data_IF_036903907314
#
_entry.id   IF_036903907314
#
_cell.length_a   1.000
_cell.length_b   1.000
_cell.length_c   1.000
_cell.angle_alpha   90.00
_cell.angle_beta   90.00
_cell.angle_gamma   90.00
#
_symmetry.space_group_name_H-M   'P 1'
#
loop_
_entity.id
_entity.type
_entity.pdbx_description
1 polymer ?
#
# COMPACT_ATOMS: atom_id res chain seq x y z
N UNK A 1 29.65 2.04 -12.16
CA UNK A 1 30.51 2.94 -12.53
C UNK A 1 29.66 4.44 -12.22
N UNK A 2 31.14 5.07 -11.74
CA UNK A 2 30.76 6.73 -11.71
C UNK A 2 30.29 7.21 -12.83
N UNK A 3 29.05 8.14 -13.40
CA UNK A 3 28.61 8.83 -14.46
C UNK A 3 29.17 10.11 -14.22
N UNK A 4 30.31 10.42 -15.11
CA UNK A 4 30.75 11.91 -15.09
C UNK A 4 30.02 12.74 -15.59
N UNK A 5 29.63 14.12 -14.85
CA UNK A 5 29.15 14.80 -15.13
C UNK A 5 29.56 15.59 -16.90
N UNK A 6 31.22 15.53 -16.69
CA UNK A 6 31.90 16.24 -17.48
C UNK A 6 31.16 15.93 -18.86
N UNK A 7 30.83 14.43 -19.05
CA UNK A 7 30.58 14.05 -20.99
C UNK A 7 29.22 14.93 -20.93
N UNK A 8 28.68 15.64 -20.23
CA UNK A 8 27.39 16.14 -20.66
C UNK A 8 27.70 18.29 -20.95
N UNK A 9 29.00 18.52 -21.37
CA UNK A 9 29.18 20.18 -21.46
C UNK A 9 28.52 20.86 -22.38
N UNK A 10 27.23 19.93 -23.15
CA UNK A 10 26.69 20.59 -24.29
C UNK A 10 25.44 21.25 -23.50
N UNK A 11 25.03 19.96 -23.02
CA UNK A 11 23.97 20.12 -22.21
C UNK A 11 24.07 21.67 -20.70
N UNK A 12 25.42 21.30 -20.38
CA UNK A 12 25.67 22.47 -19.18
C UNK A 12 25.82 23.63 -19.45
N UNK A 13 26.22 23.86 -21.17
CA UNK A 13 26.15 25.37 -21.59
C UNK A 13 24.84 25.96 -21.60
N UNK A 14 23.51 25.06 -21.98
CA UNK A 14 22.50 25.65 -22.06
C UNK A 14 21.73 26.01 -21.18
N UNK A 15 22.00 24.98 -19.65
CA UNK A 15 21.32 25.66 -18.40
C UNK A 15 21.31 27.04 -17.34
N UNK A 16 22.47 27.60 -18.14
CA UNK A 16 23.79 28.82 -17.86
C UNK A 16 24.08 28.08 -16.30
N UNK A 17 24.61 29.17 -15.57
CA UNK A 17 25.69 29.43 -14.49
C UNK A 17 24.77 28.56 -12.92
N UNK A 18 24.14 29.75 -12.99
CA UNK A 18 23.12 29.13 -11.54
C UNK A 18 22.52 27.61 -11.37
N UNK A 19 22.02 27.38 -12.68
CA UNK A 19 21.24 26.21 -13.34
C UNK A 19 22.42 25.03 -12.93
N UNK A 20 23.94 25.70 -13.45
CA UNK A 20 24.48 23.91 -13.35
C UNK A 20 25.35 23.71 -12.12
N UNK A 21 25.62 25.09 -11.39
CA UNK A 21 25.82 25.22 -9.85
C UNK A 21 25.23 24.07 -8.68
N UNK A 22 23.38 24.41 -9.23
CA UNK A 22 22.43 23.34 -8.57
C UNK A 22 22.72 22.03 -9.02
N UNK A 23 23.09 21.96 -10.33
CA UNK A 23 23.11 20.50 -10.91
C UNK A 23 24.11 19.97 -10.48
N UNK A 24 25.36 20.51 -10.43
CA UNK A 24 26.77 19.63 -10.00
C UNK A 24 26.52 19.40 -8.07
N UNK A 25 25.59 20.18 -7.40
CA UNK A 25 25.69 19.79 -5.79
C UNK A 25 24.71 18.61 -5.88
N UNK A 26 23.68 18.48 -6.75
CA UNK A 26 22.74 17.04 -6.94
C UNK A 26 23.34 16.07 -7.65
N UNK A 27 23.72 16.30 -8.45
CA UNK A 27 25.05 15.41 -9.63
C UNK A 27 25.09 13.98 -8.71
N UNK A 28 25.23 13.71 -7.72
CA UNK A 28 25.87 12.52 -6.56
C UNK A 28 24.45 11.64 -6.32
N UNK A 29 23.23 12.52 -6.01
CA UNK A 29 22.08 12.07 -5.82
C UNK A 29 21.73 11.45 -6.51
N UNK A 30 21.64 12.29 -8.02
CA UNK A 30 20.38 11.78 -8.82
C UNK A 30 21.61 10.44 -9.48
N UNK A 31 22.92 10.66 -9.59
CA UNK A 31 23.76 9.56 -10.30
C UNK A 31 23.77 8.11 -9.17
N UNK A 32 23.04 8.14 -8.38
CA UNK A 32 23.03 6.63 -7.59
C UNK A 32 21.13 6.42 -7.78
N UNK A 33 20.63 7.47 -8.26
CA UNK A 33 19.52 7.06 -8.47
C UNK A 33 18.61 6.52 -9.30
N UNK A 34 19.19 7.12 -10.21
CA UNK A 34 18.83 7.12 -11.90
C UNK A 34 19.77 6.09 -12.76
N UNK A 35 18.67 5.38 -13.79
CA UNK A 35 20.03 4.60 -14.60
C UNK A 35 20.34 5.73 -15.61
N UNK A 36 21.52 5.29 -15.94
CA UNK A 36 22.27 6.23 -16.91
C UNK A 36 21.28 6.99 -18.33
N UNK A 37 20.39 5.98 -18.61
CA UNK A 37 19.46 6.67 -19.70
C UNK A 37 18.83 7.38 -18.72
N UNK A 38 18.02 7.27 -17.65
CA UNK A 38 17.22 7.89 -17.14
C UNK A 38 17.73 9.14 -16.29
N UNK A 39 19.30 9.16 -16.04
CA UNK A 39 20.18 10.65 -16.17
C UNK A 39 19.84 11.57 -17.21
N UNK A 40 20.34 11.07 -18.32
CA UNK A 40 20.13 11.80 -19.63
C UNK A 40 18.43 12.09 -20.28
N UNK A 41 17.96 11.01 -20.12
CA UNK A 41 17.14 11.42 -21.02
C UNK A 41 15.62 12.15 -19.96
N UNK A 42 15.51 12.00 -18.77
CA UNK A 42 14.54 12.33 -17.95
C UNK A 42 15.14 13.48 -17.00
N UNK A 43 16.31 13.40 -16.36
CA UNK A 43 16.95 14.33 -15.77
C UNK A 43 17.81 15.66 -16.28
N UNK A 44 18.61 15.73 -17.18
CA UNK A 44 19.63 16.38 -17.84
C UNK A 44 18.83 16.80 -18.82
N UNK A 45 17.80 15.95 -19.85
CA UNK A 45 17.12 16.75 -20.98
C UNK A 45 15.95 17.56 -20.32
N UNK A 46 15.12 16.77 -19.28
CA UNK A 46 14.03 17.76 -18.58
C UNK A 46 14.45 18.80 -18.04
N UNK A 47 15.69 19.20 -17.26
CA UNK A 47 16.57 20.58 -16.80
C UNK A 47 16.23 21.41 -18.27
N UNK A 48 16.59 21.23 -19.09
CA UNK A 48 16.89 21.76 -20.70
C UNK A 48 15.80 22.20 -21.40
N UNK A 49 14.67 21.18 -21.28
CA UNK A 49 13.64 21.32 -21.72
C UNK A 49 12.61 22.66 -21.12
N UNK A 50 12.90 22.36 -19.60
CA UNK A 50 12.22 23.48 -18.66
C UNK A 50 12.83 25.19 -19.11
N UNK A 51 14.70 24.82 -19.07
CA UNK A 51 15.12 26.23 -19.52
C UNK A 51 14.73 26.48 -21.06
N UNK A 52 14.62 25.86 -21.79
CA UNK A 52 13.56 26.40 -23.19
C UNK A 52 12.45 26.95 -23.12
N UNK A 53 11.55 26.77 -22.26
CA UNK A 53 10.27 27.28 -21.65
C UNK A 53 10.56 28.85 -21.97
N UNK A 54 11.74 29.22 -21.30
CA UNK A 54 12.22 30.62 -20.72
C UNK A 54 11.09 31.19 -19.46
N UNK A 55 11.36 30.94 -18.58
CA UNK A 55 10.49 31.54 -17.74
C UNK A 55 11.37 31.96 -16.45
N UNK A 56 12.35 32.29 -16.75
CA UNK A 56 13.01 31.89 -15.30
C UNK A 56 13.94 30.83 -15.10
N UNK A 57 14.99 31.03 -13.76
CA UNK A 57 15.98 30.06 -13.65
C UNK A 57 15.48 29.73 -12.09
N UNK A 58 14.26 29.90 -11.72
CA UNK A 58 13.95 28.73 -10.44
C UNK A 58 13.40 27.85 -10.85
N UNK A 59 12.35 27.45 -11.68
CA UNK A 59 11.63 26.43 -12.45
C UNK A 59 12.67 25.58 -12.87
N UNK A 60 13.94 25.49 -13.15
CA UNK A 60 14.63 24.37 -13.69
C UNK A 60 15.77 24.25 -12.45
N UNK A 61 15.51 25.29 -11.69
CA UNK A 61 16.66 24.66 -10.45
C UNK A 61 15.67 24.05 -9.51
N UNK A 62 14.07 24.24 -9.20
CA UNK A 62 13.06 23.29 -8.52
C UNK A 62 13.37 22.01 -8.83
N UNK A 63 13.38 22.07 -10.17
CA UNK A 63 13.11 20.67 -10.87
C UNK A 63 14.58 19.62 -10.43
N UNK A 64 15.56 20.57 -11.05
CA UNK A 64 17.00 19.78 -10.69
C UNK A 64 17.14 19.17 -9.28
N UNK A 65 16.84 19.95 -8.22
CA UNK A 65 16.87 19.36 -7.00
C UNK A 65 15.63 18.69 -6.08
N UNK A 66 14.70 18.29 -6.53
CA UNK A 66 13.44 17.71 -6.66
C UNK A 66 13.39 16.62 -7.09
N UNK A 67 13.94 16.15 -8.01
CA UNK A 67 13.68 15.38 -9.19
C UNK A 67 14.26 14.16 -8.65
N UNK A 68 15.51 13.57 -8.31
CA UNK A 68 16.75 12.75 -7.35
C UNK A 68 15.62 11.88 -6.37
N UNK A 69 15.00 12.81 -5.25
CA UNK A 69 14.29 12.38 -4.36
C UNK A 69 12.83 11.53 -4.49
N UNK A 70 12.36 12.28 -6.28
CA UNK A 70 10.93 11.95 -6.08
C UNK A 70 11.45 10.60 -7.18
N UNK A 71 12.48 10.83 -7.88
CA UNK A 71 13.13 9.32 -8.14
C UNK A 71 13.62 7.98 -7.36
N UNK A 72 13.78 8.35 -5.97
CA UNK A 72 14.22 7.57 -5.22
C UNK A 72 13.00 6.73 -4.57
N UNK A 73 12.10 7.66 -4.29
CA UNK A 73 10.76 7.39 -3.84
C UNK A 73 9.79 6.59 -4.71
N UNK A 74 10.04 6.84 -6.23
CA UNK A 74 9.05 6.46 -6.92
C UNK A 74 9.60 5.73 -7.62
N UNK A 75 10.74 5.81 -8.27
CA UNK A 75 11.95 5.53 -9.85
C UNK A 75 11.73 6.61 -10.79
N UNK A 76 12.20 6.55 -11.86
CA UNK A 76 12.57 7.18 -12.40
C UNK A 76 11.47 7.69 -13.91
N UNK A 77 10.38 6.76 -13.47
CA UNK A 77 8.85 6.87 -14.72
C UNK A 77 8.67 8.00 -13.81
N UNK A 78 8.32 7.97 -12.43
CA UNK A 78 7.78 9.34 -11.73
C UNK A 78 8.28 10.62 -12.15
N UNK A 79 9.20 10.57 -12.21
CA UNK A 79 9.92 12.05 -12.18
C UNK A 79 9.77 12.42 -14.30
N UNK A 80 9.65 11.55 -14.81
CA UNK A 80 8.74 11.65 -16.34
C UNK A 80 7.63 11.92 -16.28
N UNK A 81 6.79 11.39 -15.92
CA UNK A 81 5.26 12.05 -15.15
C UNK A 81 4.88 13.35 -14.77
N UNK A 82 5.98 13.61 -14.00
CA UNK A 82 6.20 14.75 -12.87
C UNK A 82 6.26 16.13 -13.82
N UNK A 83 7.44 15.43 -14.92
CA UNK A 83 7.67 17.01 -15.92
C UNK A 83 6.54 17.14 -17.08
N UNK A 84 6.19 15.58 -17.25
CA UNK A 84 4.66 16.05 -18.61
C UNK A 84 4.13 16.71 -18.02
N UNK A 85 3.33 16.40 -16.32
CA UNK A 85 2.71 17.47 -16.09
C UNK A 85 2.73 19.25 -15.92
N UNK A 86 3.94 19.42 -15.50
CA UNK A 86 4.37 20.54 -15.29
C UNK A 86 4.83 21.12 -16.99
N UNK A 87 4.98 20.42 -17.77
CA UNK A 87 4.96 20.95 -19.47
C UNK A 87 3.32 21.32 -19.68
N UNK A 88 2.81 20.40 -19.44
CA UNK A 88 0.61 20.92 -19.50
C UNK A 88 0.52 21.37 -18.87
N UNK A 89 0.75 21.79 -17.06
CA UNK A 89 0.61 23.11 -16.65
C UNK A 89 0.85 24.44 -17.06
N UNK A 90 2.25 24.71 -18.01
CA UNK A 90 2.64 25.41 -18.24
C UNK A 90 2.30 26.83 -18.75
N UNK A 91 0.92 26.68 -19.98
CA UNK A 91 -0.31 27.28 -20.15
C UNK A 91 -1.16 27.85 -19.28
N UNK A 92 -1.23 27.22 -18.03
CA UNK A 92 -2.48 27.15 -17.56
C UNK A 92 -1.95 28.09 -16.03
N UNK A 93 -0.22 28.34 -15.86
CA UNK A 93 -0.35 29.17 -14.71
C UNK A 93 1.11 29.48 -14.63
N UNK A 94 1.80 30.25 -13.77
CA UNK A 94 2.87 31.20 -13.39
C UNK A 94 4.16 30.08 -13.12
N UNK A 95 5.25 30.42 -13.40
CA UNK A 95 6.24 29.69 -13.47
C UNK A 95 6.59 29.39 -11.94
N UNK A 96 6.40 30.14 -11.19
CA UNK A 96 6.56 30.00 -9.60
C UNK A 96 5.25 29.35 -8.78
N UNK A 97 4.19 28.28 -9.32
CA UNK A 97 3.48 27.88 -9.11
C UNK A 97 3.80 26.32 -9.39
N UNK A 98 4.58 26.54 -10.41
CA UNK A 98 5.40 25.33 -10.99
C UNK A 98 6.19 24.63 -10.28
N UNK A 99 7.30 25.71 -9.89
CA UNK A 99 8.33 25.48 -9.41
C UNK A 99 8.03 25.30 -7.65
N UNK A 100 6.74 25.82 -7.23
CA UNK A 100 6.40 25.22 -6.09
C UNK A 100 5.91 23.64 -6.25
N UNK A 101 5.24 23.41 -7.29
CA UNK A 101 4.87 22.03 -7.37
C UNK A 101 6.37 20.85 -7.55
N UNK A 102 7.34 21.34 -8.01
CA UNK A 102 8.28 20.45 -8.46
C UNK A 102 9.01 20.49 -6.88
N UNK A 103 9.00 21.72 -5.92
CA UNK A 103 9.62 21.94 -4.67
C UNK A 103 8.55 20.70 -3.42
N UNK A 104 7.67 20.75 -4.02
CA UNK A 104 6.81 19.99 -2.95
C UNK A 104 6.58 18.19 -3.38
N UNK A 105 7.11 18.14 -4.66
CA UNK A 105 7.16 16.67 -5.13
C UNK A 105 7.85 15.60 -4.29
N UNK A 106 8.33 16.08 -3.85
CA UNK A 106 9.03 14.92 -3.10
C UNK A 106 8.22 14.71 -1.58
N UNK A 107 7.49 15.62 -0.74
CA UNK A 107 6.84 15.45 -0.33
C UNK A 107 5.59 14.62 -0.41
N UNK A 108 5.19 14.58 -1.76
CA UNK A 108 4.49 13.78 -2.03
C UNK A 108 4.11 12.48 -2.41
N UNK A 109 5.77 12.51 -3.55
CA UNK A 109 6.30 10.89 -3.57
C UNK A 109 6.50 9.94 -2.04
N UNK A 110 7.18 10.83 -1.28
CA UNK A 110 7.16 9.98 -0.18
C UNK A 110 6.32 10.04 0.46
N UNK A 111 4.83 10.53 0.78
CA UNK A 111 3.63 10.43 1.53
C UNK A 111 2.96 9.25 0.67
N UNK A 112 2.75 9.39 -0.38
CA UNK A 112 1.91 8.60 -1.14
C UNK A 112 2.31 7.19 -1.76
N UNK A 113 3.97 7.34 -1.36
CA UNK A 113 4.44 5.78 -1.44
C UNK A 113 4.18 4.91 -2.83
N UNK A 114 3.34 5.22 -3.51
CA UNK A 114 3.12 4.31 -5.26
C UNK A 114 2.87 5.15 -6.29
N UNK A 115 3.38 5.26 -7.24
CA UNK A 115 3.61 6.27 -9.05
C UNK A 115 2.02 6.37 -9.44
N UNK A 116 0.80 5.68 -8.76
CA UNK A 116 -0.16 5.33 -9.74
C UNK A 116 -1.19 6.44 -8.75
N UNK A 117 -0.48 6.12 -7.45
CA UNK A 117 -1.32 7.22 -6.17
C UNK A 117 -0.27 8.69 -6.80
N UNK A 118 0.69 9.14 -7.22
CA UNK A 118 1.40 10.14 -7.38
C UNK A 118 0.63 10.60 -8.73
N UNK A 119 0.52 10.11 -10.09
CA UNK A 119 -0.16 10.53 -11.06
C UNK A 119 -1.40 11.01 -10.56
N UNK A 120 -2.35 10.05 -9.83
CA UNK A 120 -3.53 10.63 -9.23
C UNK A 120 -3.47 12.22 -8.62
N UNK A 121 -2.23 12.24 -8.21
CA UNK A 121 -1.85 13.48 -7.24
C UNK A 121 -1.94 14.98 -8.47
N UNK A 122 -0.95 14.13 -9.67
CA UNK A 122 -0.70 15.46 -10.25
C UNK A 122 -1.64 15.71 -11.72
N UNK A 123 -2.75 14.68 -11.87
CA UNK A 123 -4.08 14.96 -12.30
C UNK A 123 -4.90 15.78 -11.62
N UNK A 124 -4.52 15.76 -10.14
CA UNK A 124 -5.42 16.93 -9.13
C UNK A 124 -4.96 18.32 -9.19
N UNK A 125 -3.73 18.35 -9.08
CA UNK A 125 -3.14 19.93 -9.44
C UNK A 125 -3.88 20.38 -10.49
N UNK A 126 -3.40 19.49 -11.91
CA UNK A 126 -4.13 20.05 -13.14
C UNK A 126 -5.75 20.34 -12.59
N UNK A 127 -6.52 19.87 -11.61
CA UNK A 127 -7.70 19.92 -12.02
C UNK A 127 -8.24 20.92 -11.23
N UNK A 128 -7.15 21.28 -9.98
CA UNK A 128 -7.63 22.43 -9.15
C UNK A 128 -6.96 23.89 -9.92
N UNK A 129 -6.25 23.82 -10.44
CA UNK A 129 -5.75 25.11 -11.70
C UNK A 129 -6.89 25.46 -12.61
N UNK A 130 -7.56 24.51 -12.81
CA UNK A 130 -8.53 25.34 -13.36
C UNK A 130 -9.49 25.37 -12.60
N UNK A 131 -10.43 24.76 -12.06
CA UNK A 131 -11.09 25.33 -10.72
C UNK A 131 -10.96 26.22 -9.50
N UNK A 132 -9.66 26.61 -9.00
CA UNK A 132 -9.35 26.90 -7.64
C UNK A 132 -7.88 27.36 -7.95
N UNK A 133 -7.33 28.09 -9.09
CA UNK A 133 -5.99 28.08 -9.10
C UNK A 133 -5.09 29.11 -8.43
N UNK A 134 -6.15 30.03 -7.21
CA UNK A 134 -5.05 31.08 -6.71
C UNK A 134 -5.59 30.04 -5.14
N UNK A 135 -5.80 28.40 -5.05
CA UNK A 135 -5.73 27.97 -4.21
C UNK A 135 -4.27 27.40 -3.78
N UNK A 136 -4.08 26.87 -5.04
CA UNK A 136 -2.94 25.72 -5.66
C UNK A 136 -1.82 25.95 -4.78
N UNK A 137 -1.39 27.64 -5.10
CA UNK A 137 0.02 27.60 -4.28
C UNK A 137 0.17 27.41 -2.74
N UNK A 138 -0.91 28.58 -2.26
CA UNK A 138 -1.12 27.98 -0.25
C UNK A 138 -1.50 26.32 -0.23
N UNK A 139 -1.86 25.75 -1.06
CA UNK A 139 -2.13 24.12 -1.02
C UNK A 139 -1.15 23.86 -0.68
N UNK A 140 0.12 23.82 -1.92
CA UNK A 140 1.36 23.24 -2.02
C UNK A 140 1.97 23.54 -0.65
N UNK A 141 1.83 24.54 -0.12
CA UNK A 141 3.11 25.71 1.02
C UNK A 141 2.47 24.81 2.11
N UNK A 142 1.35 23.56 2.17
CA UNK A 142 0.77 23.28 3.25
C UNK A 142 0.93 21.93 3.23
N UNK A 143 1.34 21.03 2.09
CA UNK A 143 1.25 20.13 1.54
C UNK A 143 1.59 19.02 2.36
N UNK A 144 2.80 19.06 3.47
CA UNK A 144 3.62 18.12 3.97
C UNK A 144 2.18 17.45 5.59
N UNK A 145 1.59 19.19 5.67
CA UNK A 145 -0.03 19.08 6.62
C UNK A 145 -0.64 18.64 6.39
N UNK A 146 -1.42 18.57 5.27
CA UNK A 146 -2.30 17.82 4.29
C UNK A 146 -2.38 15.79 4.29
N UNK A 147 -0.70 15.93 3.62
CA UNK A 147 -0.94 14.51 3.43
C UNK A 147 -0.44 14.02 4.18
N UNK A 148 0.18 14.42 5.55
CA UNK A 148 0.45 14.27 6.96
C UNK A 148 -0.80 13.34 7.34
N UNK A 149 -2.10 13.63 7.05
CA UNK A 149 -3.52 13.63 7.93
C UNK A 149 -4.47 12.83 6.66
N UNK A 150 -4.34 13.28 5.33
CA UNK A 150 -5.15 12.89 4.55
C UNK A 150 -4.48 11.69 3.37
N UNK A 151 -5.16 10.86 3.31
CA UNK A 151 -4.92 9.89 1.93
C UNK A 151 -5.26 10.41 0.84
N UNK A 152 -4.95 10.23 -0.37
CA UNK A 152 -4.96 11.69 -1.45
C UNK A 152 -6.51 11.26 -2.28
N UNK A 153 -7.30 10.58 -1.72
CA UNK A 153 -9.06 10.33 -1.74
C UNK A 153 -9.65 11.54 -0.61
N UNK A 154 -8.69 11.59 0.57
CA UNK A 154 -9.45 12.67 1.53
C UNK A 154 -8.94 14.31 0.79
N UNK A 155 -7.74 14.35 0.53
CA UNK A 155 -7.18 15.11 -0.06
C UNK A 155 -7.55 15.84 -1.19
N UNK A 156 -8.31 15.08 -2.45
CA UNK A 156 -9.14 15.55 -3.27
C UNK A 156 -10.45 15.75 -3.18
N UNK A 157 -10.99 15.04 -1.72
CA UNK A 157 -12.03 15.59 -1.20
C UNK A 157 -12.00 17.08 -0.24
N UNK A 158 -11.07 17.43 0.20
CA UNK A 158 -11.12 18.42 0.54
C UNK A 158 -10.67 19.80 -0.30
N UNK A 159 -9.82 19.47 -0.79
CA UNK A 159 -9.49 20.55 -2.24
C UNK A 159 -10.59 20.99 -3.24
N UNK A 160 -11.37 19.78 -3.51
CA UNK A 160 -12.47 19.68 -4.43
C UNK A 160 -13.83 20.48 -3.76
N UNK A 161 -14.00 20.44 -2.29
CA UNK A 161 -14.88 20.62 -1.44
C UNK A 161 -14.55 22.66 -1.46
N UNK A 162 -13.31 22.80 -1.00
CA UNK A 162 -12.91 23.76 -1.05
C UNK A 162 -13.34 25.46 -2.32
N UNK A 163 -12.83 24.12 -3.10
CA UNK A 163 -13.16 25.12 -4.64
C UNK A 163 -14.67 25.47 -5.11
N UNK A 164 -15.37 24.33 -4.65
CA UNK A 164 -16.77 24.73 -4.69
C UNK A 164 -17.46 25.84 -3.94
N UNK A 165 -16.51 25.75 -2.98
CA UNK A 165 -17.69 26.37 -1.55
C UNK A 165 -16.82 27.95 -2.00
N UNK A 166 -15.68 28.20 -2.46
CA UNK A 166 -15.29 29.76 -2.39
C UNK A 166 -15.04 29.60 -4.22
N UNK A 167 -15.67 29.03 -5.22
CA UNK A 167 -15.62 29.41 -6.09
C UNK A 167 -15.84 31.02 -6.89
N UNK A 168 -16.53 31.89 -6.07
CA UNK A 168 -16.38 33.02 -6.59
C UNK A 168 -16.16 34.48 -5.22
N UNK A 169 -15.73 33.68 -4.21
CA UNK A 169 -14.87 34.38 -3.03
C UNK A 169 -13.75 33.87 -3.08
N UNK A 170 -13.09 34.57 -3.66
CA UNK A 170 -11.20 34.14 -4.38
C UNK A 170 -10.34 34.89 -3.00
N UNK A 171 -11.00 35.98 -1.97
CA UNK A 171 -9.99 35.33 -0.60
C UNK A 171 -10.26 34.89 0.54
N UNK A 172 -11.88 34.26 0.70
CA UNK A 172 -11.74 32.89 1.22
C UNK A 172 -11.49 31.92 0.74
N UNK A 173 -11.25 31.78 -1.03
CA UNK A 173 -10.49 30.61 -1.44
C UNK A 173 -9.09 30.72 -1.04
N UNK A 174 -8.37 31.05 -1.30
CA UNK A 174 -6.95 31.84 -0.65
C UNK A 174 -6.51 31.34 0.90
N UNK A 175 -7.10 31.59 2.04
CA UNK A 175 -7.98 31.18 3.24
C UNK A 175 -8.19 29.98 3.50
N UNK A 176 -9.11 28.95 2.66
CA UNK A 176 -9.25 27.79 2.95
C UNK A 176 -8.22 27.28 2.23
N UNK A 177 -7.23 26.97 1.32
CA UNK A 177 -6.77 26.30 0.83
C UNK A 177 -4.96 26.31 1.85
N UNK A 178 -5.16 27.84 2.59
CA UNK A 178 -3.97 27.95 3.11
C UNK A 178 -4.01 27.83 4.68
N UNK A 179 -5.27 26.69 4.61
CA UNK A 179 -5.71 26.08 6.16
C UNK A 179 -5.91 27.63 7.15
N UNK A 180 -6.50 28.46 6.76
CA UNK A 180 -6.40 29.85 7.72
C UNK A 180 -8.06 29.74 8.32
N UNK A 181 -8.91 29.03 7.19
CA UNK A 181 -10.23 29.54 7.21
C UNK A 181 -10.82 28.05 8.22
N UNK A 182 -11.97 28.41 9.21
CA UNK A 182 -12.74 26.94 10.02
C UNK A 182 -12.97 26.28 9.52
N UNK A 183 -13.31 26.63 8.30
CA UNK A 183 -14.18 25.28 7.34
C UNK A 183 -12.80 24.51 6.90
N UNK A 184 -12.01 25.46 6.45
CA UNK A 184 -10.55 24.56 5.90
C UNK A 184 -10.42 23.29 7.09
N UNK A 185 -10.34 23.27 8.11
CA UNK A 185 -9.77 22.67 9.01
C UNK A 185 -10.88 21.84 9.79
N UNK A 186 -12.20 22.50 9.63
CA UNK A 186 -13.09 21.37 10.09
C UNK A 186 -13.25 20.20 9.19
N UNK A 187 -13.09 20.74 7.23
CA UNK A 187 -13.40 19.43 6.24
C UNK A 187 -12.14 18.68 6.05
N UNK A 188 -11.23 19.23 6.71
CA UNK A 188 -9.93 18.29 7.27
C UNK A 188 -10.21 17.34 8.43
N UNK A 189 -10.32 17.68 9.18
CA UNK A 189 -10.66 16.62 10.34
C UNK A 189 -11.88 15.78 9.94
N UNK A 190 -12.71 16.35 9.26
CA UNK A 190 -13.91 14.89 8.44
C UNK A 190 -13.14 14.07 7.40
N UNK A 191 -12.14 14.38 7.02
CA UNK A 191 -11.64 13.70 5.50
C UNK A 191 -10.12 12.86 6.58
N UNK A 192 -9.87 13.27 7.42
CA UNK A 192 -9.16 12.48 8.31
C UNK A 192 -9.30 11.47 8.72
N UNK A 193 -8.07 10.80 8.19
CA UNK A 193 -8.35 9.17 8.30
C UNK A 193 -7.57 8.51 9.52
N UNK A 194 -7.62 7.16 10.41
CA UNK A 194 -7.10 6.90 11.62
C UNK A 194 -5.48 6.90 11.58
N UNK A 195 -4.98 5.37 11.46
CA UNK A 195 -3.91 5.09 11.29
C UNK A 195 -3.23 4.96 8.99
N UNK A 196 -2.59 5.85 9.06
CA UNK A 196 -1.85 6.39 7.51
C UNK A 196 -0.98 4.98 7.20
N UNK A 197 -0.72 4.23 6.11
CA UNK A 197 -0.36 3.35 5.66
C UNK A 197 1.02 3.53 5.72
N UNK A 198 1.59 4.88 5.55
CA UNK A 198 3.02 5.00 4.83
C UNK A 198 3.49 5.23 6.85
N UNK A 199 2.81 5.59 7.89
CA UNK A 199 3.76 6.13 8.86
C UNK A 199 3.87 4.49 9.77
N UNK A 200 3.37 3.38 8.89
CA UNK A 200 3.19 2.31 9.79
C UNK A 200 4.27 1.13 9.20
N UNK A 201 4.57 1.74 7.88
CA UNK A 201 5.03 0.26 6.75
C UNK A 201 6.11 -0.30 7.18
N UNK A 202 7.08 0.80 7.54
CA UNK A 202 8.13 -0.16 7.75
C UNK A 202 8.24 -0.95 9.17
N UNK A 203 7.31 -0.66 10.30
CA UNK A 203 7.01 -1.47 11.34
C UNK A 203 6.33 -2.37 10.76
N UNK A 204 5.44 -2.71 9.84
CA UNK A 204 4.81 -3.86 9.57
C UNK A 204 6.01 -4.87 8.82
N UNK A 205 6.23 -4.30 7.83
CA UNK A 205 7.41 -4.87 7.15
C UNK A 205 8.43 -5.70 8.03
N UNK A 206 9.04 -4.93 9.20
CA UNK A 206 9.71 -5.88 10.19
C UNK A 206 9.10 -6.82 11.32
N UNK A 207 7.68 -6.53 11.31
CA UNK A 207 6.72 -7.58 12.06
C UNK A 207 6.83 -8.65 10.67
N UNK A 208 6.49 -8.73 9.19
CA UNK A 208 6.55 -9.85 8.40
C UNK A 208 7.71 -10.68 8.41
N UNK A 209 8.91 -9.75 8.75
CA UNK A 209 10.39 -10.56 8.39
C UNK A 209 10.48 -11.36 9.68
N UNK A 210 9.69 -10.37 11.01
CA UNK A 210 9.89 -11.15 12.24
C UNK A 210 9.37 -13.00 12.18
N UNK A 211 7.63 -13.00 11.57
CA UNK A 211 7.64 -14.18 11.64
C UNK A 211 8.17 -14.80 10.53
N UNK A 212 8.62 -14.67 9.05
CA UNK A 212 8.58 -15.35 7.87
C UNK A 212 9.68 -15.53 7.66
N UNK A 213 11.07 -14.99 8.74
CA UNK A 213 12.47 -14.39 7.67
C UNK A 213 12.29 -13.61 6.41
N UNK A 214 11.76 -13.71 5.83
CA UNK A 214 12.07 -12.90 4.26
C UNK A 214 11.42 -11.50 4.26
N UNK A 215 11.61 -10.71 3.65
CA UNK A 215 10.90 -9.66 2.66
C UNK A 215 9.65 -9.75 2.35
N UNK A 216 9.17 -8.67 2.44
CA UNK A 216 6.96 -8.38 2.13
C UNK A 216 7.24 -7.37 1.39
N UNK A 217 7.10 -7.19 0.12
CA UNK A 217 7.01 -5.85 -0.63
C UNK A 217 5.48 -5.13 -0.74
N UNK A 218 5.40 -4.48 0.31
CA UNK A 218 4.28 -3.37 0.42
C UNK A 218 3.70 -2.12 -0.36
N UNK A 219 2.01 -2.20 -0.85
CA UNK A 219 2.07 -0.76 -1.31
C UNK A 219 0.66 -0.21 -0.90
N UNK A 220 0.34 1.01 -0.42
CA UNK A 220 -0.77 1.21 -0.36
C UNK A 220 -1.87 1.05 -1.84
N UNK A 221 -2.92 0.66 -1.38
CA UNK A 221 -4.21 0.28 -2.79
C UNK A 221 -4.08 1.68 -3.53
N UNK A 222 -3.96 1.44 -4.35
CA UNK A 222 -4.50 2.76 -6.29
C UNK A 222 -5.44 2.10 -6.37
N UNK A 223 -6.87 2.81 -6.43
CA UNK A 223 -7.54 2.73 -7.07
C UNK A 223 -9.30 3.68 -7.06
N UNK A 224 -9.76 4.09 -5.88
CA UNK A 224 -10.83 4.62 -5.74
C UNK A 224 -11.63 5.93 -4.94
N UNK A 225 -11.00 6.87 -5.12
CA UNK A 225 -11.06 7.99 -4.98
C UNK A 225 -12.43 8.53 -4.36
N UNK A 226 -13.33 8.18 -4.79
CA UNK A 226 -14.65 8.21 -5.10
C UNK A 226 -15.44 7.50 -4.08
N UNK A 227 -15.02 6.35 -3.82
CA UNK A 227 -15.27 5.62 -2.29
C UNK A 227 -14.54 6.70 -1.67
N UNK A 228 -15.52 6.39 -0.15
CA UNK A 228 -14.90 6.49 1.42
C UNK A 228 -14.58 5.16 2.27
N UNK A 229 -14.84 3.73 1.17
CA UNK A 229 -14.62 2.66 1.77
C UNK A 229 -12.92 2.38 1.03
N UNK A 230 -11.67 2.37 1.82
CA UNK A 230 -10.29 2.10 1.31
C UNK A 230 -10.55 0.56 0.79
N UNK A 231 -9.68 0.37 -0.66
CA UNK A 231 -9.82 -0.82 -0.94
C UNK A 231 -9.92 -2.14 0.06
N UNK A 232 -10.33 -3.70 0.25
CA UNK A 232 -9.62 -4.46 0.85
C UNK A 232 -7.88 -4.85 0.48
N UNK A 233 -7.93 -5.21 1.24
CA UNK A 233 -6.20 -5.62 1.13
C UNK A 233 -6.34 -6.54 -0.35
N UNK A 234 -5.26 -6.37 -0.76
CA UNK A 234 -4.91 -7.70 -2.21
C UNK A 234 -3.56 -7.99 -2.63
N UNK A 235 -3.47 -8.61 -3.43
CA UNK A 235 -1.83 -9.66 -3.60
C UNK A 235 -1.97 -9.05 -5.06
N UNK A 236 -1.38 -8.51 -6.06
CA UNK A 236 -1.02 -8.28 -7.32
C UNK A 236 0.28 -8.39 -7.61
N UNK A 237 1.09 -9.47 -8.33
CA UNK A 237 2.46 -10.17 -8.60
C UNK A 237 2.82 -10.81 -7.05
N UNK A 238 3.97 -10.15 -6.39
CA UNK A 238 4.89 -10.56 -5.18
C UNK A 238 4.52 -8.99 -4.12
N UNK A 239 3.73 -8.00 -4.78
CA UNK A 239 3.43 -6.75 -3.96
C UNK A 239 2.20 -7.35 -3.14
N UNK A 240 2.04 -7.04 -1.75
CA UNK A 240 0.83 -6.60 -1.12
C UNK A 240 0.15 -5.46 -0.54
N UNK A 241 -0.80 -5.37 -1.17
CA UNK A 241 -1.79 -4.10 -1.54
C UNK A 241 -2.60 -3.79 -0.52
N UNK A 242 -2.25 -2.87 0.57
CA UNK A 242 -3.07 -2.52 1.93
C UNK A 242 -3.68 -1.04 1.62
N UNK A 243 -4.84 -0.84 2.08
CA UNK A 243 -4.95 0.24 2.28
C UNK A 243 -4.83 1.31 2.78
N UNK A 244 -4.39 2.74 1.72
CA UNK A 244 -3.72 3.62 2.14
C UNK A 244 -4.10 4.34 3.60
N UNK A 245 -5.28 4.50 4.14
CA UNK A 245 -5.02 4.07 5.84
C UNK A 245 -6.35 3.44 6.62
N UNK A 246 -6.45 3.16 7.59
CA UNK A 246 -7.32 2.10 8.24
C UNK A 246 -7.99 3.32 10.03
N UNK A 247 -9.05 3.19 9.48
CA UNK A 247 -9.81 4.12 10.87
C UNK A 247 -9.68 2.84 11.88
N UNK A 248 -9.73 3.60 13.27
CA UNK A 248 -9.73 2.39 14.62
C UNK A 248 -11.48 1.68 14.15
N UNK A 249 -11.60 0.32 14.36
CA UNK A 249 -12.67 -0.50 14.38
C UNK A 249 -13.05 -0.62 16.22
N UNK A 250 -14.53 0.15 15.85
CA UNK A 250 -14.84 0.24 17.02
C UNK A 250 -16.07 -0.70 17.04
N UNK A 251 -16.25 -1.79 17.75
CA UNK A 251 -17.85 -2.54 17.95
C UNK A 251 -17.97 -2.81 18.96
N UNK A 252 -19.66 -3.17 19.14
CA UNK A 252 -19.76 -3.61 20.75
C UNK A 252 -20.45 -4.85 20.56
N UNK A 253 -20.09 -5.63 21.28
CA UNK A 253 -20.40 -7.16 21.82
C UNK A 253 -21.95 -6.88 22.07
N UNK A 254 -22.80 -8.14 21.96
CA UNK A 254 -23.98 -8.06 22.59
C UNK A 254 -24.26 -7.61 24.08
N UNK A 255 -23.05 -8.75 24.79
CA UNK A 255 -22.70 -7.96 26.37
C UNK A 255 -22.97 -6.81 26.48
N UNK A 256 -22.49 -5.92 25.72
CA UNK A 256 -22.65 -4.53 25.67
C UNK A 256 -21.15 -4.34 25.56
N UNK A 257 -19.88 -5.01 26.44
CA UNK A 257 -18.91 -4.54 26.01
C UNK A 257 -17.91 -4.02 24.67
N UNK A 258 -17.41 -2.86 24.89
CA UNK A 258 -17.04 -2.28 23.56
C UNK A 258 -15.42 -3.01 23.03
N UNK A 259 -14.97 -3.24 22.01
CA UNK A 259 -13.88 -3.88 21.67
C UNK A 259 -13.59 -2.88 20.69
N UNK A 260 -12.31 -2.03 21.02
CA UNK A 260 -11.38 -0.92 20.49
C UNK A 260 -10.19 -1.88 19.93
N UNK A 261 -10.31 -1.78 18.37
CA UNK A 261 -8.96 -2.34 17.84
C UNK A 261 -8.36 -0.91 16.92
N UNK A 262 -7.03 -0.40 17.41
CA UNK A 262 -6.42 0.28 16.76
C UNK A 262 -6.38 -0.25 15.01
N UNK A 263 -6.11 0.95 14.21
CA UNK A 263 -5.86 0.93 12.72
C UNK A 263 -4.63 0.31 12.42
N UNK A 264 -3.05 0.29 13.59
CA UNK A 264 -2.18 -0.57 13.33
C UNK A 264 -2.31 -2.10 13.58
N UNK A 265 -3.25 -2.54 14.25
CA UNK A 265 -3.57 -3.91 14.89
C UNK A 265 -4.41 -4.33 13.45
N UNK A 266 -4.92 -3.50 13.09
CA UNK A 266 -5.84 -3.31 11.08
C UNK A 266 -4.27 -4.17 10.37
N UNK A 267 -3.69 -3.06 10.24
CA UNK A 267 -2.55 -3.56 9.59
C UNK A 267 -1.43 -4.96 9.56
N UNK A 268 -1.25 -4.95 10.93
CA UNK A 268 -0.71 -6.56 11.34
C UNK A 268 -1.79 -7.48 11.01
N UNK A 269 -3.07 -7.61 11.45
CA UNK A 269 -3.64 -8.80 10.96
C UNK A 269 -3.80 -8.73 9.14
N UNK A 270 -4.45 -8.03 8.65
CA UNK A 270 -4.49 -7.61 7.07
C UNK A 270 -3.09 -8.44 6.47
N UNK A 271 -2.06 -7.63 6.62
CA UNK A 271 -0.63 -7.64 6.33
C UNK A 271 -0.28 -9.70 6.36
N UNK A 272 -0.02 -10.10 7.84
CA UNK A 272 0.14 -11.76 8.34
C UNK A 272 -0.66 -12.37 7.52
N UNK A 273 -1.98 -11.61 6.78
CA UNK A 273 -3.20 -12.95 6.30
C UNK A 273 -2.64 -12.38 4.76
N UNK A 274 -2.28 -11.73 4.02
CA UNK A 274 -1.78 -11.73 2.67
C UNK A 274 -0.75 -12.54 2.73
N UNK A 275 0.59 -11.99 3.92
CA UNK A 275 1.47 -12.61 3.95
C UNK A 275 1.57 -14.30 3.76
N UNK A 276 0.17 -14.88 4.95
CA UNK A 276 0.18 -16.19 4.41
C UNK A 276 -0.37 -16.99 3.11
N UNK A 277 -1.23 -16.08 2.29
CA UNK A 277 -0.98 -16.29 1.10
C UNK A 277 0.10 -16.57 0.09
N UNK A 278 1.15 -15.56 0.43
CA UNK A 278 2.17 -15.72 -0.86
C UNK A 278 3.00 -16.57 -0.17
N UNK A 279 3.26 -17.15 1.02
CA UNK A 279 3.33 -18.24 1.92
C UNK A 279 3.08 -19.51 2.13
N UNK A 280 2.01 -19.92 2.19
CA UNK A 280 1.35 -20.97 2.15
C UNK A 280 0.03 -21.39 0.76
N UNK A 281 -0.17 -20.18 -0.39
CA UNK A 281 -0.72 -20.40 -1.45
C UNK A 281 0.82 -21.06 -2.39
N UNK A 282 0.79 -22.45 -2.49
CA UNK A 282 1.76 -22.82 -3.38
C UNK A 282 1.87 -23.26 -4.94
N UNK A 283 0.35 -23.45 -5.29
CA UNK A 283 -0.29 -23.48 -6.37
C UNK A 283 -1.40 -22.49 -7.02
N UNK A 284 -1.56 -22.52 -7.85
CA UNK A 284 -2.46 -21.85 -8.77
C UNK A 284 -3.69 -22.48 -9.05
N UNK A 285 -4.75 -21.71 -8.45
CA UNK A 285 -5.99 -22.81 -8.38
C UNK A 285 -6.70 -22.47 -10.01
N UNK A 286 -7.46 -23.54 -10.47
CA UNK A 286 -8.09 -23.58 -11.94
C UNK A 286 -9.53 -23.15 -11.35
N UNK A 287 -9.35 -21.74 -12.28
CA UNK A 287 -11.07 -21.15 -12.04
C UNK A 287 -11.70 -21.88 -12.90
N UNK A 288 -11.68 -22.35 -13.89
CA UNK A 288 -12.46 -22.83 -15.21
C UNK A 288 -13.34 -23.33 -14.90
N UNK A 289 -14.94 -22.86 -15.20
CA UNK A 289 -16.05 -23.25 -14.73
C UNK A 289 -16.82 -23.35 -13.76
N UNK A 290 -15.76 -22.47 -12.85
CA UNK A 290 -16.74 -22.10 -11.59
C UNK A 290 -17.30 -20.54 -11.72
N UNK A 291 -18.46 -20.99 -10.15
CA UNK A 291 -19.48 -20.18 -10.30
C UNK A 291 -19.07 -18.81 -9.56
N UNK A 292 -19.67 -18.00 -9.64
CA UNK A 292 -19.09 -16.67 -8.87
C UNK A 292 -19.17 -17.45 -6.93
N UNK A 293 -20.09 -17.88 -6.61
CA UNK A 293 -20.54 -18.68 -5.11
C UNK A 293 -18.93 -19.33 -4.95
N UNK A 294 -19.08 -20.22 -5.84
CA UNK A 294 -18.15 -21.48 -5.53
C UNK A 294 -16.92 -21.15 -5.69
N UNK A 295 -16.37 -20.05 -6.43
CA UNK A 295 -15.12 -19.39 -6.11
C UNK A 295 -14.91 -18.26 -4.68
N UNK A 296 -15.91 -18.07 -4.39
CA UNK A 296 -16.03 -16.74 -3.06
C UNK A 296 -16.06 -18.27 -2.23
N UNK A 297 -16.91 -19.09 -1.85
CA UNK A 297 -16.27 -20.55 -0.88
C UNK A 297 -14.82 -21.24 -0.90
N UNK A 298 -14.36 -21.19 -1.96
CA UNK A 298 -13.24 -21.62 -2.14
C UNK A 298 -12.40 -20.87 -1.52
N UNK A 299 -12.27 -19.52 -1.70
CA UNK A 299 -11.37 -17.98 -1.09
C UNK A 299 -12.07 -18.23 0.40
N UNK A 300 -12.98 -18.79 0.82
CA UNK A 300 -13.16 -18.51 2.02
C UNK A 300 -12.45 -19.86 2.92
N UNK A 301 -12.37 -20.59 2.30
CA UNK A 301 -11.63 -21.80 3.01
C UNK A 301 -9.88 -21.96 2.82
N UNK A 302 -10.03 -21.52 1.77
CA UNK A 302 -8.13 -21.04 1.02
C UNK A 302 -7.43 -20.26 2.48
N UNK A 303 -8.19 -19.22 2.99
CA UNK A 303 -8.01 -18.09 3.76
C UNK A 303 -7.82 -18.89 5.09
N UNK A 304 -8.77 -20.01 5.75
CA UNK A 304 -9.07 -20.89 7.05
C UNK A 304 -7.99 -21.53 6.44
N UNK A 305 -7.30 -22.01 5.56
CA UNK A 305 -6.39 -23.28 5.43
C UNK A 305 -4.94 -22.18 5.75
N UNK A 306 -4.36 -21.18 5.06
CA UNK A 306 -3.56 -20.57 5.37
C UNK A 306 -3.25 -19.80 6.76
N UNK A 307 -4.41 -19.09 6.91
CA UNK A 307 -4.31 -18.76 8.56
C UNK A 307 -3.79 -20.19 9.72
N UNK A 308 -4.66 -21.72 9.41
CA UNK A 308 -4.70 -22.36 10.05
C UNK A 308 -3.39 -23.11 10.20
N UNK A 309 -2.71 -23.42 8.81
CA UNK A 309 -1.12 -23.49 8.69
C UNK A 309 0.04 -22.55 9.39
N UNK A 310 -0.18 -21.26 9.42
CA UNK A 310 0.30 -20.18 10.53
C UNK A 310 0.27 -20.00 11.78
N UNK A 311 -1.02 -20.33 12.05
CA UNK A 311 -1.43 -20.64 14.03
C UNK A 311 -0.46 -21.84 14.10
N UNK A 312 -0.33 -22.98 13.60
CA UNK A 312 0.08 -23.80 13.87
C UNK A 312 1.86 -23.57 14.11
N UNK A 313 2.46 -22.38 13.49
CA UNK A 313 3.93 -22.37 13.46
C UNK A 313 4.26 -21.01 14.29
N UNK A 314 2.75 -19.86 14.39
CA UNK A 314 2.76 -18.87 15.17
C UNK A 314 1.27 -18.87 15.53
N UNK A 315 1.08 -19.48 17.48
CA UNK A 315 -0.42 -19.69 17.80
C UNK A 315 -0.91 -17.86 18.30
N UNK A 316 0.62 -17.29 18.02
CA UNK A 316 0.09 -15.71 18.58
C UNK A 316 -0.50 -14.86 17.91
N UNK A 317 -0.33 -15.26 16.37
CA UNK A 317 -1.94 -14.59 15.32
C UNK A 317 -3.01 -14.53 15.68
N UNK A 318 -3.07 -15.49 16.26
CA UNK A 318 -4.90 -15.79 17.17
C UNK A 318 -5.09 -14.40 17.66
N UNK A 319 -4.72 -13.82 18.30
CA UNK A 319 -4.65 -12.42 18.55
C UNK A 319 -5.17 -11.29 18.14
N UNK A 320 -4.95 -11.22 17.03
CA UNK A 320 -4.76 -10.33 16.23
C UNK A 320 -6.26 -9.91 15.31
N UNK A 321 -6.73 -11.86 14.91
CA UNK A 321 -7.60 -12.22 13.86
C UNK A 321 -8.57 -12.24 14.11
N UNK A 322 -8.15 -12.65 15.60
CA UNK A 322 -9.85 -13.45 16.52
C UNK A 322 -10.55 -12.46 16.74
N UNK A 323 -10.48 -11.21 17.39
CA UNK A 323 -11.65 -10.07 17.59
C UNK A 323 -11.90 -9.07 16.38
N UNK A 324 -11.62 -9.59 15.23
CA UNK A 324 -12.26 -8.58 13.67
C UNK A 324 -12.98 -9.78 13.09
N UNK A 325 -13.56 -11.00 14.25
CA UNK A 325 -14.47 -11.65 13.96
C UNK A 325 -15.95 -11.41 14.42
N UNK A 326 -16.81 -11.01 14.24
CA UNK A 326 -17.98 -9.99 15.13
C UNK A 326 -19.24 -10.87 14.46
N UNK A 327 -19.19 -11.25 13.80
CA UNK A 327 -20.22 -12.43 13.28
C UNK A 327 -21.19 -13.67 14.42
N UNK A 328 -22.41 -13.92 14.84
CA UNK A 328 -22.53 -14.31 15.74
C UNK A 328 -23.97 -15.21 15.13
N UNK A 329 -24.49 -16.27 15.67
CA UNK A 329 -25.66 -16.77 15.15
C UNK A 329 -27.08 -15.89 14.70
N UNK A 330 -26.77 -14.48 15.46
CA UNK A 330 -27.74 -13.98 15.54
C UNK A 330 -27.60 -12.66 13.75
N UNK A 331 -26.12 -12.75 13.91
CA UNK A 331 -25.95 -12.11 12.21
C UNK A 331 -26.82 -12.32 11.16
N UNK A 332 -27.81 -13.69 11.15
CA UNK A 332 -28.71 -14.41 10.04
C UNK A 332 -28.36 -15.24 9.38
N UNK A 333 -28.73 -15.67 8.23
CA UNK A 333 -28.71 -17.04 7.17
C UNK A 333 -28.71 -16.73 6.18
N UNK A 334 -28.41 -15.06 5.98
CA UNK A 334 -28.37 -14.85 4.58
C UNK A 334 -26.41 -15.11 4.11
N UNK A 335 -25.89 -15.08 2.68
CA UNK A 335 -24.90 -16.02 2.29
C UNK A 335 -23.49 -15.59 3.06
N UNK A 336 -23.57 -13.81 2.84
CA UNK A 336 -22.69 -12.98 3.62
C UNK A 336 -22.21 -13.39 4.91
N UNK A 337 -23.49 -13.39 5.93
CA UNK A 337 -23.62 -13.68 7.21
C UNK A 337 -23.15 -15.19 7.53
N UNK A 338 -23.38 -16.45 7.08
CA UNK A 338 -23.04 -17.27 7.01
C UNK A 338 -21.68 -17.76 6.55
N UNK A 339 -21.13 -16.69 5.85
CA UNK A 339 -19.86 -17.14 5.53
C UNK A 339 -18.68 -16.44 6.16
N UNK A 340 -19.54 -15.32 7.19
CA UNK A 340 -18.78 -14.89 8.16
C UNK A 340 -18.82 -15.82 9.86
N UNK A 341 -19.45 -16.46 9.58
CA UNK A 341 -19.83 -17.07 10.98
C UNK A 341 -19.08 -18.59 10.93
N UNK A 342 -19.61 -19.01 9.31
CA UNK A 342 -17.99 -20.17 9.23
C UNK A 342 -16.60 -19.51 9.38
N UNK A 343 -16.58 -18.89 8.70
CA UNK A 343 -15.18 -18.38 9.00
C UNK A 343 -14.75 -18.54 10.61
N UNK A 344 -15.64 -17.41 11.26
CA UNK A 344 -15.02 -17.72 13.17
C UNK A 344 -15.63 -18.63 13.30
N UNK A 345 -16.15 -19.34 13.00
CA UNK A 345 -15.89 -21.09 13.60
C UNK A 345 -14.87 -22.08 13.21
N UNK A 346 -14.02 -21.12 12.31
CA UNK A 346 -12.75 -21.93 11.82
C UNK A 346 -11.74 -21.68 12.28
N UNK A 347 -11.81 -20.09 13.01
CA UNK A 347 -11.01 -19.47 13.49
C UNK A 347 -10.76 -19.74 15.17
N UNK A 348 -11.86 -19.97 15.60
CA UNK A 348 -12.06 -19.74 17.14
C UNK A 348 -12.76 -21.51 17.89
N UNK A 349 -11.98 -22.24 18.20
CA UNK A 349 -12.24 -22.96 19.22
C UNK A 349 -13.65 -23.53 20.16
N UNK A 350 -13.87 -21.79 20.21
CA UNK A 350 -14.99 -21.79 21.29
C UNK A 350 -15.67 -21.46 21.07
N UNK A 351 -15.83 -20.58 19.62
CA UNK A 351 -17.28 -20.05 18.96
C UNK A 351 -18.51 -21.42 18.78
N UNK A 352 -19.61 -20.89 19.30
CA UNK A 352 -20.82 -21.88 18.74
C UNK A 352 -21.89 -21.69 18.22
N UNK A 353 -21.90 -22.97 16.83
CA UNK A 353 -22.97 -22.08 16.04
C UNK A 353 -23.91 -23.27 15.89
N UNK A 354 -24.96 -23.68 15.54
CA UNK A 354 -26.12 -25.02 15.97
C UNK A 354 -26.12 -24.93 13.50
N UNK A 355 -26.05 -23.58 13.04
CA UNK A 355 -26.76 -24.07 11.88
C UNK A 355 -26.26 -25.21 11.01
N UNK A 356 -27.12 -26.02 10.49
CA UNK A 356 -26.37 -27.05 9.63
C UNK A 356 -24.76 -27.12 8.55
N UNK A 357 -25.43 -25.55 7.77
CA UNK A 357 -24.26 -25.69 7.28
C UNK A 357 -23.06 -25.13 7.73
N UNK A 358 -22.72 -24.46 8.98
CA UNK A 358 -21.64 -24.12 9.41
C UNK A 358 -21.09 -25.08 10.25
N UNK A 359 -21.75 -25.29 10.70
CA UNK A 359 -21.26 -26.60 11.28
C UNK A 359 -20.90 -27.98 11.22
N UNK A 360 -21.35 -28.16 9.50
CA UNK A 360 -20.95 -28.87 8.69
C UNK A 360 -19.59 -28.29 8.20
N UNK A 361 -19.35 -26.79 8.26
CA UNK A 361 -18.30 -26.77 7.23
C UNK A 361 -17.23 -27.02 8.76
N UNK A 362 -17.29 -26.32 9.48
CA UNK A 362 -16.54 -26.60 10.86
C UNK A 362 -15.70 -28.16 10.98
N UNK A 363 -16.82 -29.23 10.82
CA UNK A 363 -16.66 -30.80 11.02
C UNK A 363 -15.72 -31.09 9.65
N UNK A 364 -15.91 -30.70 8.50
CA UNK A 364 -15.24 -30.82 7.20
C UNK A 364 -13.92 -30.88 7.66
N UNK A 365 -13.82 -29.47 8.12
CA UNK A 365 -12.41 -28.92 8.39
C UNK A 365 -11.54 -29.38 9.36
N UNK A 366 -11.91 -30.04 10.54
CA UNK A 366 -11.72 -30.67 11.77
C UNK A 366 -10.92 -31.39 11.89
N UNK A 367 -11.92 -32.65 10.80
CA UNK A 367 -11.76 -34.15 10.27
C UNK A 367 -10.74 -34.26 9.29
N UNK A 368 -10.13 -32.89 8.73
CA UNK A 368 -8.86 -33.33 7.78
C UNK A 368 -7.99 -32.36 7.64
N UNK A 369 -7.54 -32.55 8.81
CA UNK A 369 -6.09 -31.10 9.11
C UNK A 369 -5.02 -32.17 8.44
N UNK A 370 -4.77 -33.21 8.22
CA UNK A 370 -3.53 -33.79 7.41
C UNK A 370 -3.45 -33.26 6.27
N UNK A 371 -4.61 -33.08 5.69
CA UNK A 371 -4.74 -32.15 4.45
C UNK A 371 -4.36 -30.74 3.84
N UNK A 372 -4.22 -30.38 4.73
CA UNK A 372 -4.27 -28.83 4.63
C UNK A 372 -2.93 -28.42 4.02
N UNK A 373 -1.72 -29.08 3.51
CA UNK A 373 -0.54 -29.12 3.05
C UNK A 373 -1.46 -28.53 1.24
N UNK A 374 -2.13 -29.35 1.08
CA UNK A 374 -2.55 -29.21 -0.36
C UNK A 374 -3.81 -28.28 -0.38
N UNK A 375 -3.47 -27.46 -1.69
CA UNK A 375 -4.56 -26.63 -2.14
C UNK A 375 -5.57 -27.19 -3.05
N UNK A 376 -5.97 -28.02 -3.80
CA UNK A 376 -6.96 -29.07 -3.91
C UNK A 376 -7.55 -29.03 -2.76
N UNK A 377 -6.89 -29.07 -1.69
CA UNK A 377 -8.10 -29.26 -0.30
C UNK A 377 -9.27 -28.38 -0.01
N UNK A 378 -8.98 -26.93 -0.54
CA UNK A 378 -9.51 -25.69 -0.33
C UNK A 378 -10.61 -25.69 -1.55
N UNK A 379 -10.01 -26.45 -3.02
CA UNK A 379 -11.28 -26.11 -3.68
C UNK A 379 -12.26 -27.81 -3.36
N UNK A 380 -11.85 -28.70 -2.61
CA UNK A 380 -12.87 -29.77 -2.79
C UNK A 380 -13.99 -29.57 -1.87
N UNK A 381 -13.67 -28.85 -0.43
CA UNK A 381 -14.45 -28.22 0.63
C UNK A 381 -14.81 -26.87 -0.06
N UNK A 382 -14.59 -26.17 -0.39
CA UNK A 382 -15.54 -25.19 -1.19
C UNK A 382 -16.69 -25.55 -2.01
N UNK A 383 -16.54 -26.69 -3.46
CA UNK A 383 -17.30 -26.70 -3.79
C UNK A 383 -18.82 -27.28 -3.42
N UNK A 384 -18.53 -28.10 -2.30
CA UNK A 384 -18.84 -28.95 -1.43
C UNK A 384 -19.75 -28.23 -0.58
N UNK A 385 -19.01 -26.64 0.16
CA UNK A 385 -20.15 -25.54 0.29
C UNK A 385 -20.91 -25.03 -0.12
N UNK A 386 -20.51 -24.94 -1.21
CA UNK A 386 -21.46 -24.06 -2.37
C UNK A 386 -22.67 -25.19 -2.70
N UNK A 387 -22.31 -26.52 -3.10
CA UNK A 387 -23.17 -27.01 -3.42
C UNK A 387 -24.80 -27.44 -2.11
N UNK A 388 -24.02 -27.56 -0.72
CA UNK A 388 -24.78 -27.51 0.14
C UNK A 388 -25.86 -26.23 0.14
N UNK A 389 -25.07 -24.94 0.35
CA UNK A 389 -25.37 -23.68 0.21
C UNK A 389 -26.42 -23.50 -0.47
N UNK A 390 -26.30 -23.84 -2.00
CA UNK A 390 -27.53 -23.69 -2.94
C UNK A 390 -28.83 -24.59 -2.33
N UNK A 391 -28.22 -25.82 -1.69
CA UNK A 391 -29.36 -26.79 -1.29
C UNK A 391 -30.22 -26.00 -0.66
N UNK A 392 -29.78 -25.47 0.46
CA UNK A 392 -30.05 -24.73 1.56
C UNK A 392 -31.53 -23.50 0.81
N UNK A 393 -31.49 -23.17 -0.52
CA UNK A 393 -31.99 -21.57 -0.89
C UNK A 393 -31.56 -20.48 -0.69
N UNK A 394 -30.17 -20.64 -0.29
CA UNK A 394 -29.39 -19.37 0.02
C UNK A 394 -29.16 -18.71 -1.50
N UNK A 395 -29.60 -17.79 -2.18
CA UNK A 395 -29.02 -16.45 -2.70
C UNK A 395 -27.58 -15.99 -2.21
N UNK A 396 -26.73 -15.97 -3.39
CA UNK A 396 -25.53 -15.19 -3.55
C UNK A 396 -25.61 -14.53 -4.47
N UNK A 397 -24.99 -13.19 -3.72
CA UNK A 397 -24.43 -12.10 -5.52
C UNK A 397 -22.99 -11.32 -4.65
N UNK A 398 -22.45 -11.79 -5.62
CA UNK A 398 -20.54 -11.34 -5.40
C UNK A 398 -20.85 -9.65 -4.92
N UNK A 399 -21.99 -9.05 -4.95
CA UNK A 399 -21.52 -7.17 -5.00
C UNK A 399 -22.33 -7.05 -3.60
N UNK A 400 -22.92 -7.56 -2.92
CA UNK A 400 -23.79 -7.40 -1.92
C UNK A 400 -23.65 -8.32 -0.77
N UNK A 401 -23.31 -9.76 -0.93
CA UNK A 401 -22.82 -10.64 0.00
C UNK A 401 -21.03 -11.01 0.46
N UNK A 402 -20.75 -9.54 0.70
CA UNK A 402 -19.69 -9.81 1.24
C UNK A 402 -19.61 -9.79 2.80
N UNK A 403 -18.66 -11.05 3.17
CA UNK A 403 -18.52 -10.96 4.61
C UNK A 403 -17.55 -10.09 5.55
N UNK A 404 -18.04 -9.65 6.57
CA UNK A 404 -17.86 -8.63 7.46
C UNK A 404 -16.29 -9.32 7.88
N UNK A 405 -15.32 -9.39 7.14
CA UNK A 405 -14.44 -9.81 7.79
C UNK A 405 -12.64 -8.75 7.36
N UNK A 406 -12.94 -7.71 8.05
CA UNK A 406 -12.14 -6.68 7.34
C UNK A 406 -10.23 -6.55 7.02
N UNK A 407 -9.99 -7.77 7.79
CA UNK A 407 -8.33 -7.72 7.09
C UNK A 407 -8.24 -8.74 6.12
N UNK A 408 -9.35 -9.61 5.74
CA UNK A 408 -9.00 -10.82 4.79
C UNK A 408 -8.94 -9.66 3.29
N UNK A 409 -7.97 -10.64 2.39
CA UNK A 409 -7.78 -10.10 0.67
C UNK A 409 -9.38 -10.56 0.21
N UNK A 410 -8.79 -10.02 -0.93
CA UNK A 410 -9.90 -10.33 -2.14
C UNK A 410 -9.72 -11.60 -2.84
N UNK A 411 -8.67 -12.21 -2.45
CA UNK A 411 -8.25 -13.43 -2.65
C UNK A 411 -8.24 -13.54 -4.25
N UNK A 412 -7.85 -12.41 -5.21
CA UNK A 412 -7.11 -13.21 -6.48
C UNK A 412 -6.10 -13.52 -6.80
N UNK A 413 -5.14 -13.56 -5.50
CA UNK A 413 -4.07 -14.15 -5.96
C UNK A 413 -3.96 -15.67 -5.87
N UNK A 414 -5.14 -16.15 -5.43
CA UNK A 414 -4.92 -17.69 -5.55
C UNK A 414 -5.18 -18.10 -7.05
N UNK A 415 -5.53 -17.14 -8.11
CA UNK A 415 -6.35 -17.39 -9.42
C UNK A 415 -4.85 -16.84 -10.23
N UNK A 416 -4.35 -16.14 -10.06
CA UNK A 416 -3.68 -14.88 -11.16
C UNK A 416 -1.50 -16.13 -11.05
N UNK A 417 -1.60 -16.73 -10.58
CA UNK A 417 -0.44 -17.26 -9.74
C UNK A 417 0.47 -17.79 -10.94
N UNK A 418 0.69 -18.18 -12.08
CA UNK A 418 1.27 -18.37 -13.25
C UNK A 418 2.27 -17.40 -13.65
N UNK A 419 1.82 -16.46 -14.09
CA UNK A 419 2.95 -15.08 -14.33
C UNK A 419 3.41 -14.92 -13.09
N UNK A 420 3.77 -14.83 -11.68
CA UNK A 420 4.18 -14.15 -10.71
C UNK A 420 5.56 -15.20 -10.37
N UNK A 421 5.78 -16.40 -10.46
CA UNK A 421 7.19 -17.23 -10.16
C UNK A 421 8.52 -16.63 -11.29
N UNK A 422 8.38 -16.62 -12.30
CA UNK A 422 9.15 -16.10 -13.12
C UNK A 422 9.38 -14.51 -13.41
N UNK A 423 8.68 -13.60 -12.73
CA UNK A 423 8.79 -12.40 -12.51
C UNK A 423 9.38 -11.90 -11.15
N UNK A 424 9.00 -12.26 -10.64
CA UNK A 424 9.28 -12.46 -9.00
C UNK A 424 10.61 -12.48 -8.36
N UNK A 425 11.35 -13.38 -9.57
CA UNK A 425 12.55 -14.20 -8.98
C UNK A 425 13.76 -13.20 -9.51
N UNK A 426 13.51 -12.20 -10.66
CA UNK A 426 14.49 -11.54 -11.44
C UNK A 426 14.18 -9.82 -10.70
N UNK A 427 13.47 -10.10 -9.91
CA UNK A 427 13.36 -8.37 -9.87
C UNK A 427 13.92 -8.15 -8.08
N UNK A 428 13.22 -9.09 -7.33
CA UNK A 428 13.52 -8.60 -6.13
C UNK A 428 14.43 -9.41 -5.35
N UNK A 429 15.42 -10.05 -6.53
CA UNK A 429 16.68 -10.57 -5.53
C UNK A 429 16.68 -11.84 -4.32
N UNK A 430 15.50 -12.28 -4.57
CA UNK A 430 14.72 -13.35 -4.05
C UNK A 430 15.89 -14.99 -3.45
N UNK A 431 16.89 -14.58 -4.49
CA UNK A 431 17.61 -16.17 -4.58
C UNK A 431 18.16 -16.86 -3.60
N UNK A 432 18.34 -15.60 -2.07
CA UNK A 432 18.83 -16.07 -0.82
C UNK A 432 17.68 -15.83 0.38
N UNK A 433 16.96 -16.85 0.44
CA UNK A 433 16.19 -17.11 1.95
C UNK A 433 17.23 -16.77 2.81
N UNK A 434 16.82 -15.94 3.88
CA UNK A 434 17.51 -15.89 4.77
C UNK A 434 17.79 -16.82 6.10
N UNK A 435 18.74 -17.68 5.98
CA UNK A 435 18.70 -18.99 6.89
C UNK A 435 18.56 -18.40 8.12
N UNK A 436 17.84 -19.25 8.84
CA UNK A 436 17.83 -18.56 10.28
C UNK A 436 18.51 -19.59 10.72
N UNK A 437 19.97 -19.67 11.58
CA UNK A 437 20.39 -20.19 12.33
C UNK A 437 19.84 -20.09 13.61
N UNK A 438 19.82 -20.68 14.24
CA UNK A 438 19.54 -21.04 16.11
C UNK A 438 20.99 -21.35 16.71
N UNK A 439 21.93 -20.28 17.33
CA UNK A 439 22.80 -20.15 17.56
C UNK A 439 22.88 -20.20 19.18
N UNK A 440 24.05 -21.04 20.04
CA UNK A 440 23.83 -20.58 21.37
C UNK A 440 24.89 -19.31 21.77
N UNK A 441 24.29 -18.33 22.92
CA UNK A 441 24.97 -17.29 23.11
C UNK A 441 26.39 -17.62 22.86
N UNK A 442 26.97 -18.53 23.52
CA UNK A 442 28.54 -18.59 22.78
C UNK A 442 28.94 -18.89 21.60
N UNK A 443 28.46 -19.03 20.52
CA UNK A 443 28.54 -19.24 18.95
C UNK A 443 28.07 -17.79 18.77
N UNK A 444 27.32 -16.97 19.28
CA UNK A 444 26.99 -15.50 18.40
C UNK A 444 27.84 -14.92 19.48
N UNK A 445 28.81 -14.92 20.53
CA UNK A 445 29.61 -14.07 20.81
C UNK A 445 31.31 -14.38 20.44
N UNK A 446 31.49 -15.46 19.85
CA UNK A 446 32.82 -15.68 19.26
C UNK A 446 32.70 -15.77 17.68
N UNK A 447 31.35 -15.12 17.32
CA UNK A 447 31.13 -14.62 15.57
C UNK A 447 30.91 -13.17 15.44
N UNK A 448 31.44 -11.80 16.94
CA UNK A 448 31.47 -11.12 17.03
C UNK A 448 32.90 -10.71 16.35
N UNK A 449 32.90 -9.88 15.44
CA UNK A 449 33.96 -9.36 15.16
C UNK A 449 35.15 -8.18 16.17
N UNK A 450 36.42 -8.54 16.50
CA UNK A 450 36.94 -8.20 17.25
C UNK A 450 37.90 -6.69 17.10
N UNK A 451 37.52 -5.87 17.37
CA UNK A 451 37.84 -4.45 17.02
C UNK A 451 39.37 -4.63 16.59
N UNK A 452 40.23 -4.32 15.71
CA UNK A 452 41.68 -4.78 15.93
C UNK A 452 42.50 -5.97 15.86
N UNK A 453 41.85 -6.85 15.90
CA UNK A 453 42.24 -8.41 15.23
C UNK A 453 42.73 -8.10 13.84
N UNK A 454 43.95 -8.77 13.80
CA UNK A 454 44.14 -8.93 12.60
C UNK A 454 44.08 -10.00 11.85
N UNK A 455 44.28 -10.75 10.60
CA UNK A 455 44.59 -12.15 10.24
C UNK A 455 45.88 -12.89 10.68
N UNK A 456 46.48 -12.62 11.64
CA UNK A 456 47.51 -12.73 12.56
C UNK A 456 47.12 -12.99 13.64
N UNK A 457 45.98 -13.13 14.22
CA UNK A 457 45.53 -12.96 15.59
C UNK A 457 45.49 -14.33 16.25
N UNK A 458 46.48 -14.57 17.39
CA UNK A 458 46.50 -16.19 17.84
C UNK A 458 45.70 -16.12 19.08
N UNK A 459 45.13 -15.40 19.29
CA UNK A 459 43.78 -15.43 20.17
C UNK A 459 43.41 -14.05 20.64
N UNK A 460 41.66 -14.54 20.76
CA UNK A 460 40.87 -13.87 20.67
C UNK A 460 39.80 -14.13 21.81
N UNK A 461 39.79 -13.04 22.47
CA UNK A 461 39.15 -12.86 23.88
C UNK A 461 37.93 -12.45 23.96
#
# INVERSE_FOLDING_TARGET
MAVELEKYQDILAELGEHAVEVLRASWDEAARVFTPRGLENYYLNGATSLKSLGRGTDLVVSFIQSAPAVAHELGEDAVREMLAAAIKMYSKTSATVIAAMFSSSPVAAARLGDPELFRGYLHLLDTLLAQAPRGVRPMLDHLSTLLGQLTLGGLRRWALWGAQAHKTDFDGQAKYFALESPESIGVLQKERKGTLFIDVQRRISMYLRALWGRDFFMRPTSGDFEQREGYRPSIEGYIIHLPDAYDDLVWQAPSGEETHIHGIELYRASAAHAACHQVYTTDQFDSTGLSTLQSALIGLIEDARVETIALKQFPGLRHIWLPLHTATPASGNEAASLMARLAHALLDPDYRDDHPWVAMGRQIFSEQQERLVSTEWSREVGLRLAAEMLQLGVAYSATTDVPDIPYRDDNRYMWEFEDIRADGQVIAGVTTQQIRKYVSVMEMVNALDVPGAGDDANEIW
#
